data_IF_138258402635
#
_entry.id   IF_138258402635
#
_cell.length_a   1.000
_cell.length_b   1.000
_cell.length_c   1.000
_cell.angle_alpha   90.00
_cell.angle_beta   90.00
_cell.angle_gamma   90.00
#
_symmetry.space_group_name_H-M   'P 1'
#
loop_
_entity.id
_entity.type
_entity.pdbx_description
1 polymer ?
#
# COMPACT_ATOMS: atom_id res chain seq x y z
N UNK A 1 42.11 11.44 17.95
CA UNK A 1 40.32 11.41 18.01
C UNK A 1 39.28 11.88 17.20
N UNK A 2 39.67 13.17 16.75
CA UNK A 2 39.12 13.50 15.61
C UNK A 2 38.79 13.08 14.39
N UNK A 3 39.40 12.16 13.64
CA UNK A 3 39.25 11.36 12.47
C UNK A 3 38.51 9.90 13.16
N UNK A 4 38.52 9.59 14.78
CA UNK A 4 37.58 8.73 14.54
C UNK A 4 35.78 8.75 14.91
N UNK A 5 35.99 10.31 15.18
CA UNK A 5 34.39 10.42 15.68
C UNK A 5 33.93 10.67 14.45
N UNK A 6 34.75 11.25 13.07
CA UNK A 6 34.11 11.41 11.46
C UNK A 6 33.76 10.11 10.68
N UNK A 7 34.48 8.99 11.84
CA UNK A 7 34.57 7.84 11.03
C UNK A 7 33.15 7.32 11.82
N UNK A 8 33.10 7.55 12.99
CA UNK A 8 31.06 7.33 13.49
C UNK A 8 30.44 7.99 13.11
N UNK A 9 30.59 8.98 12.43
CA UNK A 9 29.45 9.77 12.12
C UNK A 9 29.03 9.30 10.59
N UNK A 10 30.30 8.95 9.90
CA UNK A 10 30.06 8.30 8.49
C UNK A 10 29.71 7.14 8.30
N UNK A 11 29.65 6.14 9.64
CA UNK A 11 29.03 4.80 9.35
C UNK A 11 27.72 5.10 9.71
N UNK A 12 27.55 6.14 10.88
CA UNK A 12 25.99 6.66 11.52
C UNK A 12 25.60 6.83 10.19
N UNK A 13 25.78 8.14 8.88
CA UNK A 13 25.21 8.29 8.03
C UNK A 13 25.02 6.95 6.64
N UNK A 14 25.84 6.22 6.54
CA UNK A 14 25.29 5.05 5.71
C UNK A 14 24.64 4.30 6.30
N UNK A 15 24.15 4.01 7.40
CA UNK A 15 22.93 3.54 7.58
C UNK A 15 21.60 4.07 7.92
N UNK A 16 21.32 5.00 7.46
CA UNK A 16 20.35 6.19 7.32
C UNK A 16 19.93 5.50 5.86
N UNK A 17 19.35 4.39 6.22
CA UNK A 17 18.05 4.05 4.59
C UNK A 17 16.90 4.99 4.67
N UNK A 18 17.55 6.11 3.91
CA UNK A 18 16.70 6.92 3.81
C UNK A 18 15.68 6.74 2.64
N UNK A 19 14.47 6.56 2.40
CA UNK A 19 13.68 5.70 1.71
C UNK A 19 13.79 6.38 0.57
N UNK A 20 14.39 5.09 -0.25
CA UNK A 20 14.71 5.32 -1.89
C UNK A 20 14.04 4.81 -2.63
N UNK A 21 13.77 6.32 -3.45
CA UNK A 21 13.03 6.17 -4.91
C UNK A 21 13.46 4.66 -5.32
N UNK A 22 12.30 4.00 -5.87
CA UNK A 22 12.69 2.46 -6.87
C UNK A 22 11.69 2.38 -7.34
N UNK A 23 11.76 1.80 -8.70
CA UNK A 23 11.09 0.77 -9.37
C UNK A 23 11.13 -0.16 -9.15
N UNK A 24 9.77 -0.39 -9.33
CA UNK A 24 9.20 -2.14 -8.94
C UNK A 24 8.89 -2.78 -10.22
N UNK A 25 9.41 -3.82 -10.81
CA UNK A 25 9.41 -4.48 -12.02
C UNK A 25 7.81 -5.54 -11.39
N UNK A 26 7.17 -6.46 -12.69
CA UNK A 26 6.13 -7.30 -12.68
C UNK A 26 6.77 -8.70 -12.18
N UNK A 27 8.36 -8.97 -12.22
CA UNK A 27 8.97 -9.96 -11.41
C UNK A 27 9.05 -9.72 -9.68
N UNK A 28 9.19 -8.61 -8.97
CA UNK A 28 9.06 -8.50 -8.18
C UNK A 28 10.41 -7.76 -7.70
N UNK A 29 11.30 -7.56 -8.65
CA UNK A 29 12.84 -6.60 -8.69
C UNK A 29 12.81 -5.45 -8.06
N UNK A 30 13.60 -4.83 -7.55
CA UNK A 30 13.34 -3.69 -7.17
C UNK A 30 14.59 -3.09 -7.78
N UNK A 31 14.53 -1.79 -8.49
CA UNK A 31 15.74 -0.72 -8.87
C UNK A 31 15.60 0.36 -8.29
N UNK A 32 16.76 0.81 -7.93
CA UNK A 32 16.89 2.12 -7.00
C UNK A 32 17.28 3.02 -8.04
N UNK A 33 16.49 3.90 -7.85
CA UNK A 33 16.85 5.29 -9.14
C UNK A 33 17.25 6.69 -8.30
N UNK A 34 18.09 7.36 -9.19
CA UNK A 34 18.31 8.99 -8.66
C UNK A 34 17.61 9.66 -9.76
N UNK A 35 17.04 9.49 -10.57
CA UNK A 35 15.79 9.88 -11.65
C UNK A 35 15.19 9.43 -12.64
N UNK A 36 14.02 9.77 -12.83
CA UNK A 36 13.49 8.64 -13.51
C UNK A 36 12.50 9.91 -14.69
N UNK A 37 12.40 9.16 -15.85
CA UNK A 37 11.68 9.68 -17.27
C UNK A 37 10.56 9.12 -17.59
N UNK A 38 9.12 9.34 -17.38
CA UNK A 38 8.00 8.66 -17.77
C UNK A 38 7.97 9.03 -19.51
N UNK A 39 8.22 7.90 -20.40
CA UNK A 39 8.22 8.26 -21.77
C UNK A 39 6.85 7.69 -22.64
N UNK A 40 6.48 7.57 -23.69
CA UNK A 40 5.12 7.11 -24.17
C UNK A 40 5.13 5.71 -24.43
N UNK A 41 6.28 4.94 -24.47
CA UNK A 41 6.40 3.41 -24.31
C UNK A 41 7.20 2.84 -23.28
N UNK A 42 7.54 3.63 -22.29
CA UNK A 42 8.76 2.68 -21.54
C UNK A 42 9.11 4.06 -20.50
N UNK A 43 9.42 3.46 -19.12
CA UNK A 43 10.52 4.08 -18.38
C UNK A 43 12.04 4.17 -18.59
N UNK A 44 12.85 5.26 -18.14
CA UNK A 44 13.99 5.54 -18.22
C UNK A 44 14.31 6.12 -16.77
N UNK A 45 15.30 4.97 -16.18
CA UNK A 45 15.80 5.76 -14.99
C UNK A 45 17.26 5.31 -14.90
N UNK A 46 17.57 6.40 -14.13
CA UNK A 46 19.12 6.48 -13.80
C UNK A 46 19.28 5.83 -12.53
N UNK A 47 19.94 4.29 -13.02
CA UNK A 47 19.99 3.89 -11.19
C UNK A 47 21.13 4.05 -10.21
N UNK A 48 21.11 3.85 -9.27
CA UNK A 48 21.57 4.82 -8.40
C UNK A 48 22.81 4.01 -8.07
N UNK A 49 23.32 3.09 -7.82
CA UNK A 49 24.52 2.42 -7.86
C UNK A 49 26.06 1.97 -9.06
N UNK A 50 25.17 2.15 -10.19
CA UNK A 50 25.83 2.10 -11.27
C UNK A 50 26.16 3.35 -12.15
N UNK A 51 24.82 4.06 -12.38
CA UNK A 51 24.55 5.70 -12.59
C UNK A 51 24.65 5.59 -13.99
N UNK A 52 24.35 4.43 -14.61
CA UNK A 52 23.73 3.96 -16.15
C UNK A 52 22.59 4.54 -16.07
N UNK A 53 21.66 4.36 -17.42
CA UNK A 53 20.29 4.64 -18.08
C UNK A 53 20.14 3.74 -18.56
N UNK A 54 18.48 2.84 -17.66
CA UNK A 54 18.02 1.70 -18.35
C UNK A 54 16.78 1.97 -18.31
N UNK A 55 16.26 1.31 -19.53
CA UNK A 55 14.40 1.74 -20.38
C UNK A 55 13.98 0.11 -19.86
N UNK A 56 12.97 0.40 -19.80
CA UNK A 56 11.85 -0.70 -19.23
C UNK A 56 10.47 -0.54 -19.95
N UNK A 57 10.02 -1.34 -20.28
CA UNK A 57 8.59 -1.12 -21.34
C UNK A 57 7.91 -1.02 -19.78
N UNK A 58 6.71 -0.40 -20.02
CA UNK A 58 5.74 -0.17 -19.44
C UNK A 58 5.19 -1.92 -18.70
N UNK A 59 5.07 -2.34 -20.12
CA UNK A 59 4.35 -3.90 -19.36
C UNK A 59 5.56 -4.84 -18.30
N UNK A 60 6.97 -4.54 -18.33
CA UNK A 60 7.68 -5.29 -17.38
C UNK A 60 7.72 -4.50 -16.56
N UNK A 61 6.82 -3.34 -15.73
CA UNK A 61 6.81 -2.31 -14.65
C UNK A 61 5.23 -2.36 -14.22
N UNK A 62 6.01 -2.90 -12.59
CA UNK A 62 4.24 -3.18 -12.17
C UNK A 62 4.58 -1.49 -11.63
N UNK A 63 5.10 -0.74 -10.95
CA UNK A 63 5.33 0.34 -10.84
C UNK A 63 6.43 1.21 -10.21
N UNK A 64 6.48 2.39 -9.21
CA UNK A 64 7.05 2.55 -8.61
C UNK A 64 7.24 3.77 -7.41
N UNK A 65 7.89 3.31 -6.32
CA UNK A 65 7.94 4.06 -5.24
C UNK A 65 8.82 5.91 -5.09
N UNK A 66 8.51 6.90 -5.13
CA UNK A 66 9.05 8.32 -4.54
C UNK A 66 9.54 8.24 -2.81
N UNK A 67 10.57 7.20 -2.21
CA UNK A 67 10.35 7.28 -0.96
C UNK A 67 10.61 8.30 -0.47
N UNK A 68 11.49 9.81 -0.40
CA UNK A 68 11.24 10.48 0.15
C UNK A 68 9.95 11.24 0.51
N UNK A 69 8.87 11.11 -0.77
CA UNK A 69 7.33 11.59 -0.64
C UNK A 69 6.74 11.25 -0.36
N UNK A 70 6.67 9.69 0.07
CA UNK A 70 5.64 8.97 0.31
C UNK A 70 5.00 8.56 -0.47
N UNK A 71 5.21 8.33 -1.75
CA UNK A 71 4.11 8.05 -2.49
C UNK A 71 4.65 6.79 -3.35
N UNK A 72 3.42 6.44 -3.61
CA UNK A 72 3.18 4.76 -4.67
C UNK A 72 2.40 4.92 -5.83
N UNK A 73 2.76 4.48 -6.83
CA UNK A 73 2.24 5.30 -8.42
C UNK A 73 2.55 3.61 -8.81
N UNK A 74 1.60 3.25 -9.87
CA UNK A 74 1.26 1.97 -10.57
C UNK A 74 1.25 2.71 -12.51
N UNK A 75 1.50 1.55 -13.59
CA UNK A 75 1.24 2.28 -14.49
C UNK A 75 0.28 1.15 -14.69
N UNK A 76 -0.98 1.59 -15.50
CA UNK A 76 -2.54 1.04 -15.65
C UNK A 76 -2.84 1.00 -17.30
N UNK A 77 -3.22 0.28 -18.04
CA UNK A 77 -3.42 0.50 -19.70
C UNK A 77 -4.58 1.06 -19.63
N UNK A 78 -4.65 2.85 -20.47
CA UNK A 78 -5.65 3.46 -20.37
C UNK A 78 -6.61 2.95 -21.30
N UNK A 79 -8.06 2.81 -20.27
CA UNK A 79 -8.97 2.42 -21.17
C UNK A 79 -9.94 2.82 -22.16
N UNK A 80 -9.46 4.21 -21.92
CA UNK A 80 -9.82 4.80 -22.92
C UNK A 80 -9.09 5.08 -24.34
N UNK A 81 -8.16 4.42 -24.41
CA UNK A 81 -6.99 4.66 -25.80
C UNK A 81 -7.42 3.59 -26.41
N UNK A 82 -8.11 3.63 -27.93
CA UNK A 82 -8.53 2.53 -29.29
C UNK A 82 -6.83 2.33 -29.77
N UNK A 83 -5.83 1.10 -29.39
CA UNK A 83 -4.51 0.77 -29.77
C UNK A 83 -3.82 0.05 -28.40
N UNK A 84 -3.88 0.47 -27.24
CA UNK A 84 -3.07 -0.22 -26.52
C UNK A 84 -1.91 0.29 -26.21
N UNK A 85 -1.48 1.76 -26.27
CA UNK A 85 0.17 1.72 -25.89
C UNK A 85 0.10 3.18 -25.23
N UNK A 86 -1.09 3.45 -24.60
CA UNK A 86 -0.92 4.52 -23.84
C UNK A 86 -1.25 4.01 -22.20
N UNK A 87 -0.27 4.78 -21.54
CA UNK A 87 -0.39 4.04 -19.88
C UNK A 87 -0.70 5.30 -19.02
N UNK A 88 -1.93 4.91 -18.36
CA UNK A 88 -2.49 5.63 -16.61
C UNK A 88 -0.93 5.83 -15.29
N UNK A 89 -0.67 6.75 -15.12
CA UNK A 89 0.19 7.13 -13.84
C UNK A 89 -1.10 6.91 -13.10
N UNK A 90 -0.91 6.27 -12.07
CA UNK A 90 -2.26 6.21 -11.14
C UNK A 90 -1.54 6.20 -9.64
N UNK A 91 -2.24 6.28 -8.65
CA UNK A 91 -2.15 6.56 -7.17
C UNK A 91 -3.25 5.56 -6.63
N UNK A 92 -2.70 4.50 -5.73
CA UNK A 92 -3.88 3.48 -4.94
C UNK A 92 -4.55 4.09 -3.91
N UNK A 93 -5.57 4.00 -4.25
CA UNK A 93 -5.95 4.54 -2.90
C UNK A 93 -7.20 3.41 -2.00
N UNK A 94 -7.76 2.31 -2.26
CA UNK A 94 -7.97 0.57 -2.20
C UNK A 94 -7.85 -0.45 -2.84
N UNK A 95 -8.03 -1.75 -2.33
CA UNK A 95 -7.43 -2.99 -3.37
C UNK A 95 -8.45 -3.83 -2.14
N UNK A 96 -8.81 -5.02 -2.89
CA UNK A 96 -9.70 -5.84 -2.73
C UNK A 96 -10.43 -6.37 -4.36
N UNK A 97 -11.55 -6.93 -3.60
CA UNK A 97 -12.10 -7.56 -5.26
C UNK A 97 -12.76 -6.29 -6.34
N UNK A 98 -12.77 -4.92 -5.55
CA UNK A 98 -12.82 -4.01 -6.57
C UNK A 98 -11.66 -2.96 -5.87
N UNK A 99 -10.37 -2.62 -6.83
CA UNK A 99 -9.26 -1.83 -6.61
C UNK A 99 -9.75 -0.18 -7.33
N UNK A 100 -9.42 0.69 -6.41
CA UNK A 100 -9.76 2.13 -6.62
C UNK A 100 -8.39 2.78 -6.82
N UNK A 101 -8.47 3.65 -7.96
CA UNK A 101 -7.06 4.43 -8.16
C UNK A 101 -7.37 6.18 -8.14
N UNK A 102 -6.30 6.79 -8.15
CA UNK A 102 -6.18 8.26 -8.33
C UNK A 102 -5.66 8.55 -9.67
N UNK A 103 -5.75 8.99 -10.47
CA UNK A 103 -5.01 9.55 -11.90
C UNK A 103 -3.83 10.60 -11.19
N UNK A 104 -2.88 10.84 -12.06
CA UNK A 104 -1.73 11.71 -11.40
C UNK A 104 -1.85 12.84 -12.29
N UNK A 105 -3.25 13.34 -13.21
CA UNK A 105 -3.22 14.02 -14.06
C UNK A 105 -3.47 15.58 -13.56
N UNK A 106 -3.72 16.23 -14.34
CA UNK A 106 -4.50 17.77 -13.82
C UNK A 106 -5.81 17.92 -13.67
N UNK A 107 -6.69 16.70 -13.78
CA UNK A 107 -7.90 16.22 -14.16
C UNK A 107 -9.06 15.82 -12.39
N UNK A 108 -7.60 15.08 -11.96
CA UNK A 108 -8.30 14.61 -10.79
C UNK A 108 -9.96 13.46 -11.04
N UNK A 109 -8.96 12.36 -11.22
CA UNK A 109 -10.17 11.33 -12.10
C UNK A 109 -9.74 10.33 -11.09
N UNK A 110 -11.00 9.14 -10.72
CA UNK A 110 -10.38 7.98 -10.36
C UNK A 110 -10.97 6.60 -11.46
N UNK A 111 -10.16 6.04 -10.93
CA UNK A 111 -10.47 4.78 -11.80
C UNK A 111 -10.78 3.41 -10.74
N UNK A 112 -11.81 2.57 -11.62
CA UNK A 112 -11.69 1.18 -10.34
C UNK A 112 -11.71 0.18 -11.59
N UNK A 113 -10.98 -0.86 -11.11
CA UNK A 113 -10.59 -2.20 -11.68
C UNK A 113 -11.48 -3.26 -10.72
N UNK A 114 -11.77 -4.31 -11.31
CA UNK A 114 -12.34 -5.32 -10.70
C UNK A 114 -12.10 -6.35 -11.84
N UNK A 115 -11.47 -7.78 -11.26
CA UNK A 115 -10.92 -8.27 -12.72
C UNK A 115 -10.08 -7.57 -14.07
N UNK A 116 -10.12 -7.47 -14.67
CA UNK A 116 -9.22 -7.75 -16.08
C UNK A 116 -9.93 -6.25 -16.59
N UNK A 117 -11.41 -5.68 -15.74
CA UNK A 117 -11.79 -4.59 -16.36
C UNK A 117 -11.45 -3.26 -15.14
N UNK A 118 -10.90 -2.17 -16.26
CA UNK A 118 -10.41 -0.95 -15.35
C UNK A 118 -11.27 0.06 -16.38
N UNK A 119 -11.95 1.01 -15.33
CA UNK A 119 -12.58 2.13 -16.37
C UNK A 119 -12.79 3.52 -15.00
N UNK A 120 -12.42 4.60 -15.79
CA UNK A 120 -12.89 5.77 -15.33
C UNK A 120 -14.54 5.92 -14.21
N UNK A 121 -14.44 6.45 -13.31
CA UNK A 121 -15.84 6.41 -12.91
C UNK A 121 -16.57 7.48 -12.17
N UNK A 122 -15.29 8.49 -12.44
CA UNK A 122 -15.57 10.08 -11.63
C UNK A 122 -14.05 11.12 -12.13
N UNK A 123 -14.26 12.06 -12.46
CA UNK A 123 -13.77 13.36 -13.10
C UNK A 123 -14.03 14.12 -12.46
N UNK A 124 -13.45 15.70 -11.83
CA UNK A 124 -14.21 16.73 -11.45
C UNK A 124 -14.59 17.36 -12.06
N UNK A 125 -14.19 17.85 -13.74
CA UNK A 125 -14.41 18.40 -14.44
C UNK A 125 -15.41 17.91 -15.14
N UNK A 126 -16.05 16.88 -15.02
CA UNK A 126 -17.18 16.50 -15.98
C UNK A 126 -18.31 16.91 -15.55
N UNK A 127 -19.30 17.37 -17.18
CA UNK A 127 -20.41 17.86 -17.32
C UNK A 127 -21.17 16.68 -16.47
N UNK A 128 -22.72 17.35 -16.32
CA UNK A 128 -23.76 16.30 -15.70
C UNK A 128 -24.44 15.25 -16.39
N UNK A 129 -24.01 15.21 -18.05
CA UNK A 129 -24.27 14.17 -18.53
C UNK A 129 -23.34 12.68 -18.85
N UNK A 130 -22.28 13.41 -18.60
CA UNK A 130 -20.88 12.34 -18.27
C UNK A 130 -20.85 12.08 -16.93
N UNK A 131 -21.10 12.57 -15.83
CA UNK A 131 -21.44 12.46 -14.66
C UNK A 131 -22.76 11.05 -13.80
N UNK A 132 -23.65 11.22 -15.23
CA UNK A 132 -24.70 10.34 -15.11
C UNK A 132 -23.88 9.07 -15.64
N UNK A 133 -23.49 9.00 -16.81
CA UNK A 133 -22.71 7.94 -16.70
C UNK A 133 -21.76 7.51 -16.20
N UNK A 134 -21.17 8.02 -15.55
CA UNK A 134 -19.99 7.73 -14.94
C UNK A 134 -20.45 6.85 -13.36
N UNK A 135 -21.68 7.55 -12.92
CA UNK A 135 -22.68 6.65 -12.13
C UNK A 135 -23.15 5.39 -12.52
N UNK A 136 -23.44 5.31 -13.96
CA UNK A 136 -24.11 3.85 -14.52
C UNK A 136 -22.82 2.89 -14.29
N UNK A 137 -21.69 3.50 -14.67
CA UNK A 137 -20.20 2.37 -14.23
C UNK A 137 -20.23 2.05 -12.85
N UNK A 138 -20.03 3.38 -12.44
CA UNK A 138 -19.90 2.70 -10.91
C UNK A 138 -20.80 1.78 -10.18
N UNK A 139 -22.54 1.43 -10.76
CA UNK A 139 -23.53 0.68 -10.47
C UNK A 139 -22.79 -0.88 -10.70
N UNK A 140 -22.54 -0.40 -12.09
CA UNK A 140 -22.29 -1.49 -12.83
C UNK A 140 -21.07 -2.65 -11.65
N UNK A 141 -20.19 -1.91 -11.17
CA UNK A 141 -19.30 -2.47 -10.67
C UNK A 141 -19.57 -3.30 -9.43
N UNK A 142 -20.91 -2.83 -8.83
CA UNK A 142 -21.57 -3.71 -7.65
C UNK A 142 -22.63 -3.60 -7.56
N UNK A 143 -23.02 -4.07 -8.57
CA UNK A 143 -24.45 -4.63 -8.97
C UNK A 143 -24.69 -5.86 -8.34
N UNK A 144 -23.89 -6.72 -7.75
CA UNK A 144 -23.88 -8.08 -7.08
C UNK A 144 -23.70 -8.04 -5.82
N UNK A 145 -24.34 -5.95 -5.24
CA UNK A 145 -23.66 -6.22 -3.95
C UNK A 145 -25.21 -5.21 -3.50
N UNK A 146 -26.13 -5.67 -2.89
CA UNK A 146 -27.32 -5.48 -2.56
C UNK A 146 -27.30 -4.08 -2.08
N UNK A 147 -26.54 -4.08 -0.82
CA UNK A 147 -26.09 -2.99 0.21
C UNK A 147 -25.30 -2.07 -0.58
N UNK A 148 -24.36 -1.55 -1.18
CA UNK A 148 -23.57 -1.04 -1.97
C UNK A 148 -24.88 -0.29 -2.99
N UNK A 149 -25.51 -1.24 -4.01
CA UNK A 149 -26.84 -0.95 -5.00
C UNK A 149 -27.88 0.09 -3.65
N UNK A 150 -28.30 -0.73 -2.71
CA UNK A 150 -28.95 0.81 -2.21
C UNK A 150 -28.47 1.76 -1.52
N UNK A 151 -26.90 2.06 -1.20
CA UNK A 151 -26.28 3.65 -0.75
C UNK A 151 -25.94 4.18 -2.31
N UNK A 152 -26.32 3.77 -3.35
CA UNK A 152 -25.60 4.53 -4.41
C UNK A 152 -27.33 4.98 -5.05
N UNK A 153 -28.30 4.32 -4.66
CA UNK A 153 -29.71 4.68 -5.15
C UNK A 153 -30.27 5.44 -4.01
N UNK A 154 -29.64 5.47 -3.24
CA UNK A 154 -30.39 6.50 -2.20
C UNK A 154 -30.71 7.75 -2.32
N UNK A 155 -31.64 8.48 -1.95
CA UNK A 155 -32.08 9.65 -2.37
C UNK A 155 -31.22 11.26 -2.11
N UNK A 156 -30.01 10.53 -0.77
CA UNK A 156 -29.36 11.48 -0.46
C UNK A 156 -27.73 11.22 -0.92
N UNK A 157 -27.44 10.01 -1.54
CA UNK A 157 -26.17 9.97 -2.28
C UNK A 157 -25.96 11.25 -2.80
N UNK A 158 -24.85 11.54 -3.15
CA UNK A 158 -24.07 12.59 -3.58
C UNK A 158 -22.87 11.61 -4.26
N UNK A 159 -22.87 11.92 -5.85
CA UNK A 159 -21.74 11.73 -6.93
C UNK A 159 -20.54 12.28 -6.55
N UNK A 160 -19.71 11.81 -5.64
CA UNK A 160 -18.61 12.95 -5.19
C UNK A 160 -16.94 11.87 -4.88
N UNK A 161 -16.23 12.20 -4.94
CA UNK A 161 -15.06 11.05 -4.64
C UNK A 161 -15.11 10.90 -3.40
N UNK A 162 -15.60 10.96 -1.95
CA UNK A 162 -15.36 10.52 -1.10
C UNK A 162 -16.71 9.28 -0.65
N UNK A 163 -18.18 9.96 -1.47
CA UNK A 163 -18.89 8.71 -1.17
C UNK A 163 -18.69 7.95 -2.09
N UNK A 164 -17.51 7.76 -3.50
CA UNK A 164 -16.85 6.60 -4.23
C UNK A 164 -16.38 5.85 -3.35
N UNK A 165 -15.05 6.42 -2.73
CA UNK A 165 -14.31 5.61 -1.77
C UNK A 165 -15.10 5.35 -0.51
N UNK A 166 -16.32 5.76 -0.28
CA UNK A 166 -16.64 4.67 0.75
C UNK A 166 -17.76 3.73 0.62
N UNK A 167 -18.12 3.84 -0.80
CA UNK A 167 -18.92 2.34 -1.61
C UNK A 167 -17.87 1.24 -1.50
N UNK A 168 -16.80 1.91 -2.29
CA UNK A 168 -15.13 0.98 -2.70
C UNK A 168 -14.65 0.21 -1.03
N UNK A 169 -14.50 0.75 -0.14
CA UNK A 169 -14.41 0.07 0.58
C UNK A 169 -15.50 -0.98 1.74
N UNK A 170 -16.66 -0.05 1.61
CA UNK A 170 -17.82 -1.17 2.13
C UNK A 170 -18.21 -2.09 1.38
N UNK A 171 -18.15 -2.34 0.07
CA UNK A 171 -18.08 -3.63 -1.06
C UNK A 171 -16.83 -4.48 -0.90
N UNK A 172 -15.52 -4.12 -0.64
CA UNK A 172 -14.53 -4.59 -0.22
C UNK A 172 -14.68 -5.17 1.69
N UNK A 173 -15.07 -5.10 2.53
CA UNK A 173 -15.69 -5.41 3.74
C UNK A 173 -16.26 -6.61 3.51
N UNK A 174 -17.14 -6.39 2.51
CA UNK A 174 -18.60 -7.40 2.62
C UNK A 174 -18.04 -8.66 1.78
N UNK A 175 -17.29 -8.29 0.53
CA UNK A 175 -17.00 -9.40 -0.87
C UNK A 175 -15.76 -9.56 -0.62
N UNK A 176 -14.81 -9.54 0.67
CA UNK A 176 -13.74 -10.17 1.05
C UNK A 176 -13.24 -11.63 0.91
N UNK A 177 -12.74 -12.02 -0.71
CA UNK A 177 -12.37 -13.27 -0.55
C UNK A 177 -10.80 -13.46 -0.90
N UNK A 178 -10.63 -14.70 0.21
CA UNK A 178 -9.12 -14.67 0.57
C UNK A 178 -8.36 -15.27 -0.79
N UNK A 179 -7.56 -15.16 -1.09
CA UNK A 179 -6.33 -14.85 -2.28
C UNK A 179 -5.51 -15.97 -1.85
N UNK A 180 -5.14 -17.13 -2.35
CA UNK A 180 -3.84 -17.68 -1.75
C UNK A 180 -2.46 -17.15 -2.46
N UNK A 181 -1.67 -16.55 -1.73
CA UNK A 181 -0.29 -16.08 -2.51
C UNK A 181 0.91 -17.23 -3.94
N UNK A 182 0.88 -16.64 -4.79
CA UNK A 182 1.98 -17.45 -5.85
C UNK A 182 3.25 -16.85 -5.37
N UNK A 183 4.28 -17.74 -5.82
CA UNK A 183 5.49 -16.91 -5.67
C UNK A 183 5.56 -16.23 -6.87
N UNK A 184 5.10 -15.99 -7.74
CA UNK A 184 4.84 -14.56 -8.82
C UNK A 184 4.23 -13.75 -8.62
N UNK A 185 3.67 -12.97 -7.34
CA UNK A 185 3.04 -12.44 -6.56
C UNK A 185 4.11 -11.44 -6.37
N UNK A 186 4.00 -9.70 -6.94
CA UNK A 186 4.53 -8.74 -6.00
C UNK A 186 3.91 -8.84 -4.80
N UNK A 187 5.02 -8.51 -4.02
CA UNK A 187 5.01 -8.51 -2.38
C UNK A 187 5.45 -7.16 -2.11
N UNK A 188 4.64 -6.39 -0.77
CA UNK A 188 5.33 -5.26 -0.13
C UNK A 188 5.49 -5.56 1.51
N UNK A 189 6.48 -5.06 1.56
CA UNK A 189 6.75 -5.30 3.22
C UNK A 189 6.25 -4.71 3.92
N UNK A 190 5.61 -4.79 5.23
CA UNK A 190 4.83 -4.09 5.98
C UNK A 190 5.55 -5.06 7.43
N UNK A 191 5.57 -3.89 8.19
CA UNK A 191 6.20 -4.08 9.77
C UNK A 191 5.31 -3.85 10.92
N UNK A 192 4.79 -4.75 11.42
CA UNK A 192 3.86 -4.98 12.77
C UNK A 192 4.94 -4.43 13.81
N UNK A 193 4.70 -3.66 14.66
CA UNK A 193 5.55 -2.99 16.49
C UNK A 193 4.72 -3.11 17.18
N UNK A 194 5.42 -3.36 18.14
CA UNK A 194 4.57 -2.87 19.67
C UNK A 194 5.67 -1.28 20.53
N UNK A 195 5.21 -0.55 21.24
CA UNK A 195 5.88 -0.32 22.15
C UNK A 195 5.33 -0.60 23.67
N UNK A 196 6.54 -0.09 24.18
CA UNK A 196 6.10 -0.26 25.79
C UNK A 196 4.64 0.22 26.75
N UNK A 197 4.34 0.95 26.43
CA UNK A 197 3.44 1.99 26.26
C UNK A 197 1.68 1.19 26.27
N UNK A 198 1.95 -0.12 25.80
CA UNK A 198 0.12 -0.67 25.76
C UNK A 198 0.38 -2.05 26.74
N UNK A 199 -1.28 -1.48 27.07
CA UNK A 199 -2.04 -2.61 28.72
C UNK A 199 -1.91 -4.02 27.67
N UNK A 200 -1.48 -4.69 26.85
CA UNK A 200 -1.46 -5.92 26.85
C UNK A 200 0.13 -6.19 27.34
N UNK A 201 0.04 -7.29 28.68
CA UNK A 201 1.19 -7.61 29.03
C UNK A 201 1.58 -8.75 28.57
N UNK A 202 0.93 -9.78 27.64
CA UNK A 202 1.41 -10.53 27.04
C UNK A 202 1.98 -10.59 25.22
N UNK A 203 1.90 -11.53 24.78
CA UNK A 203 2.35 -11.48 23.41
C UNK A 203 0.88 -11.80 22.59
N UNK A 204 1.28 -11.00 21.26
CA UNK A 204 0.18 -10.74 20.25
C UNK A 204 0.58 -11.67 19.47
N UNK A 205 -0.30 -12.73 19.10
CA UNK A 205 -0.23 -13.85 18.08
C UNK A 205 -0.91 -13.42 16.81
N UNK A 206 -0.52 -13.08 15.55
CA UNK A 206 -0.79 -12.71 14.35
C UNK A 206 -0.76 -13.74 12.86
N UNK A 207 -2.01 -14.40 13.11
CA UNK A 207 -1.98 -15.26 12.29
C UNK A 207 -2.53 -14.96 10.44
N UNK A 208 -1.45 -15.30 9.43
CA UNK A 208 -1.70 -14.86 8.43
C UNK A 208 -1.23 -16.28 7.24
N UNK A 209 -2.07 -16.28 6.27
CA UNK A 209 -1.93 -17.14 5.24
C UNK A 209 -1.69 -18.87 6.24
N UNK A 210 -2.14 -18.81 7.28
CA UNK A 210 -1.88 -20.13 7.91
C UNK A 210 -0.56 -19.94 8.83
N UNK A 211 0.04 -19.19 8.63
CA UNK A 211 1.47 -19.03 9.60
C UNK A 211 1.08 -17.93 10.64
N UNK A 212 1.87 -18.44 12.15
CA UNK A 212 1.56 -17.67 13.10
C UNK A 212 3.11 -17.17 13.16
N UNK A 213 2.87 -15.37 13.71
CA UNK A 213 3.67 -14.62 14.14
C UNK A 213 3.35 -14.31 15.45
N UNK A 214 4.81 -14.23 16.28
CA UNK A 214 4.85 -13.87 17.58
C UNK A 214 5.26 -12.54 17.76
N UNK A 215 4.52 -11.73 18.31
CA UNK A 215 4.85 -10.38 18.36
C UNK A 215 4.99 -10.24 20.05
N UNK A 216 6.26 -9.70 20.50
CA UNK A 216 6.09 -9.31 21.85
C UNK A 216 6.31 -7.31 22.37
N UNK A 217 6.57 -6.77 23.70
CA UNK A 217 6.46 -5.60 23.84
C UNK A 217 8.16 -5.58 23.36
N UNK A 218 8.39 -4.21 22.63
CA UNK A 218 9.47 -3.71 22.20
C UNK A 218 9.79 -4.71 20.36
N UNK A 219 9.14 -5.06 20.10
CA UNK A 219 9.37 -6.04 19.07
C UNK A 219 9.20 -5.96 17.64
N UNK A 220 8.95 -6.57 16.82
CA UNK A 220 8.42 -5.88 15.25
C UNK A 220 8.43 -7.45 14.36
N UNK A 221 7.79 -7.84 13.72
CA UNK A 221 7.71 -8.41 13.08
C UNK A 221 7.45 -7.92 10.92
N UNK A 222 7.88 -8.51 10.38
CA UNK A 222 7.67 -8.42 8.95
C UNK A 222 7.26 -8.94 8.19
N UNK A 223 6.32 -9.02 7.79
CA UNK A 223 5.08 -9.88 6.68
C UNK A 223 5.19 -9.17 5.19
N UNK A 224 5.62 -10.50 4.71
CA UNK A 224 5.40 -10.14 3.17
C UNK A 224 3.87 -10.12 2.35
N UNK A 225 3.43 -9.02 2.05
CA UNK A 225 1.92 -9.21 1.87
C UNK A 225 1.76 -8.52 0.29
N UNK A 226 0.93 -9.55 -0.56
CA UNK A 226 1.06 -9.12 -1.58
C UNK A 226 0.33 -7.94 -2.27
N UNK A 227 0.69 -7.28 -3.09
CA UNK A 227 0.01 -5.91 -3.22
C UNK A 227 -1.06 -6.08 -4.04
N UNK A 228 -1.58 -6.40 -4.85
CA UNK A 228 -2.64 -6.56 -5.65
C UNK A 228 -3.70 -6.92 -5.24
N UNK A 229 -3.80 -7.78 -3.65
CA UNK A 229 -5.09 -8.41 -2.96
C UNK A 229 -4.72 -8.03 -2.14
N UNK A 230 -5.90 -8.10 -0.98
CA UNK A 230 -5.66 -7.74 0.66
C UNK A 230 -5.69 -9.19 1.19
N UNK A 231 -4.72 -9.30 2.19
CA UNK A 231 -4.32 -10.66 3.32
C UNK A 231 -5.27 -9.95 4.55
N UNK A 232 -5.87 -10.78 4.90
CA UNK A 232 -6.41 -11.13 6.48
C UNK A 232 -6.09 -11.61 7.31
N UNK A 233 -6.04 -10.93 8.36
CA UNK A 233 -4.62 -10.75 9.26
C UNK A 233 -5.31 -11.24 10.76
N UNK A 234 -5.36 -11.77 11.56
CA UNK A 234 -6.10 -12.61 12.77
C UNK A 234 -5.03 -12.23 14.07
N UNK A 235 -5.46 -11.27 14.94
CA UNK A 235 -4.95 -10.99 15.75
C UNK A 235 -5.17 -11.54 17.44
N UNK A 236 -4.58 -12.64 18.34
CA UNK A 236 -5.25 -12.50 19.24
C UNK A 236 -3.77 -12.23 20.79
N UNK A 237 -4.86 -11.77 21.54
CA UNK A 237 -3.91 -11.94 23.05
C UNK A 237 -4.67 -12.89 23.84
N UNK A 238 -4.77 -13.31 24.99
CA UNK A 238 -5.54 -14.26 25.59
C UNK A 238 -6.39 -13.92 25.83
N UNK A 239 -7.38 -12.96 25.97
CA UNK A 239 -8.61 -12.25 25.90
C UNK A 239 -9.01 -11.45 24.57
N UNK A 240 -8.33 -11.30 24.02
CA UNK A 240 -8.54 -10.08 23.12
C UNK A 240 -8.26 -10.97 21.49
N UNK A 241 -9.53 -10.10 20.43
CA UNK A 241 -9.42 -11.29 19.19
C UNK A 241 -9.82 -10.04 18.13
N UNK A 242 -8.95 -9.59 17.20
CA UNK A 242 -9.79 -8.99 16.12
C UNK A 242 -9.11 -9.29 14.34
N UNK A 243 -9.45 -8.95 13.72
CA UNK A 243 -9.71 -9.27 12.50
C UNK A 243 -9.23 -7.95 11.78
N UNK A 244 -7.79 -7.77 10.34
CA UNK A 244 -8.05 -7.01 10.25
C UNK A 244 -7.27 -7.21 8.41
N UNK A 245 -8.05 -6.25 8.00
CA UNK A 245 -8.07 -6.82 5.94
C UNK A 245 -6.66 -5.53 5.52
N UNK A 246 -5.66 -5.96 4.89
CA UNK A 246 -4.44 -5.10 4.74
C UNK A 246 -3.91 -6.00 3.57
N UNK A 247 -2.97 -5.02 2.65
CA UNK A 247 -2.51 -5.39 1.54
C UNK A 247 -1.27 -4.47 1.24
N UNK A 248 0.11 -5.23 0.93
CA UNK A 248 1.67 -4.44 0.61
C UNK A 248 0.75 -3.25 -0.30
N UNK A 249 2.30 -2.50 0.08
CA UNK A 249 2.41 -1.39 -1.10
C UNK A 249 3.74 -1.45 -1.90
N UNK A 250 4.00 -0.41 -2.79
CA UNK A 250 5.01 -0.85 -2.89
C UNK A 250 6.20 -0.01 -2.20
N UNK A 251 6.06 0.74 -1.09
CA UNK A 251 6.76 1.39 0.15
C UNK A 251 6.70 -0.24 0.94
N UNK A 252 7.70 0.44 1.93
CA UNK A 252 7.80 -0.46 3.14
C UNK A 252 6.76 0.31 3.57
N UNK A 253 5.48 -0.63 4.96
CA UNK A 253 4.47 0.26 5.43
C UNK A 253 4.98 -0.07 7.14
N UNK A 254 4.65 0.72 7.81
CA UNK A 254 4.74 0.52 9.32
C UNK A 254 3.64 0.74 10.43
N UNK A 255 3.11 -0.48 10.94
CA UNK A 255 2.31 0.03 11.59
C UNK A 255 2.67 -0.18 13.37
N UNK A 256 1.87 0.42 14.41
CA UNK A 256 2.09 0.52 15.81
C UNK A 256 0.73 -0.48 15.76
N UNK A 257 0.84 -1.76 16.24
CA UNK A 257 -0.17 -2.11 16.99
C UNK A 257 -0.35 -1.76 18.46
N UNK A 258 -1.75 -0.96 18.21
CA UNK A 258 -2.53 -1.08 19.74
C UNK A 258 -3.77 -1.52 20.27
N UNK A 259 -3.81 -1.29 21.23
CA UNK A 259 -5.15 -1.75 22.02
C UNK A 259 -6.25 -0.56 22.30
N UNK A 260 -7.76 -0.64 21.62
CA UNK A 260 -8.35 0.16 21.79
C UNK A 260 -9.61 -0.42 22.95
N UNK A 261 -9.43 0.22 23.78
CA UNK A 261 -10.19 -0.10 24.97
C UNK A 261 -11.88 0.11 25.36
N UNK A 262 -12.48 1.27 23.93
CA UNK A 262 -13.48 1.22 23.84
C UNK A 262 -14.40 0.09 22.89
N UNK A 263 -13.45 -0.40 21.87
CA UNK A 263 -13.87 -1.65 21.35
C UNK A 263 -13.46 -3.30 21.63
N UNK A 264 -12.44 -3.08 22.82
CA UNK A 264 -11.88 -4.47 23.43
C UNK A 264 -10.99 -5.17 21.98
N UNK A 265 -10.61 -4.52 20.58
CA UNK A 265 -9.94 -4.69 19.92
C UNK A 265 -8.60 -4.00 19.65
N UNK A 266 -7.62 -4.93 19.18
CA UNK A 266 -6.60 -4.11 18.38
C UNK A 266 -6.70 -3.16 17.46
N UNK A 267 -5.94 -2.56 17.12
CA UNK A 267 -6.07 -1.15 16.10
C UNK A 267 -4.70 -1.25 15.35
N UNK A 268 -4.75 -1.16 13.85
CA UNK A 268 -3.08 -0.62 13.71
C UNK A 268 -3.11 0.99 13.12
N UNK A 269 -1.95 1.77 14.39
CA UNK A 269 -1.54 2.98 13.66
C UNK A 269 -0.52 3.00 12.11
N UNK A 270 -0.35 3.79 11.20
CA UNK A 270 0.07 3.94 10.10
C UNK A 270 1.16 5.13 10.59
N UNK A 271 2.66 4.41 10.55
CA UNK A 271 3.66 5.66 11.12
C UNK A 271 3.79 5.74 9.94
N UNK A 272 4.46 7.52 9.46
CA UNK A 272 5.34 7.85 8.34
C UNK A 272 5.72 9.05 9.30
N UNK A 273 6.97 9.62 8.34
CA UNK A 273 8.24 10.46 8.48
C UNK A 273 8.39 10.57 9.76
N UNK A 274 8.62 11.49 10.68
CA UNK A 274 9.38 11.33 12.26
C UNK A 274 9.16 10.40 13.51
N UNK A 275 7.88 9.82 13.42
CA UNK A 275 7.37 9.55 14.36
C UNK A 275 7.92 8.00 14.09
N UNK A 276 8.00 7.64 13.11
CA UNK A 276 8.80 6.43 12.43
C UNK A 276 10.06 6.04 12.69
N UNK A 277 11.03 7.15 12.83
CA UNK A 277 11.91 7.50 13.25
C UNK A 277 12.50 7.13 14.84
N UNK A 278 11.89 7.55 15.71
CA UNK A 278 11.98 7.25 17.21
C UNK A 278 11.10 6.36 18.09
N UNK A 279 10.33 5.89 17.07
CA UNK A 279 9.72 4.63 17.56
C UNK A 279 10.40 3.44 17.06
N UNK A 280 9.84 3.51 15.63
CA UNK A 280 10.38 1.77 14.84
C UNK A 280 11.93 1.41 14.89
N UNK A 281 12.72 2.62 14.33
CA UNK A 281 13.94 2.34 14.46
C UNK A 281 14.82 2.29 15.57
N UNK A 282 14.29 2.52 17.10
CA UNK A 282 14.69 2.29 17.87
C UNK A 282 14.49 1.08 17.93
N UNK A 283 13.21 0.49 18.35
CA UNK A 283 12.95 -1.38 17.96
C UNK A 283 14.04 -1.82 17.62
N UNK A 284 14.07 -1.67 16.17
CA UNK A 284 15.08 -2.43 15.35
C UNK A 284 16.18 -2.51 15.48
N UNK A 285 16.89 -1.13 16.10
CA UNK A 285 17.89 -1.24 16.88
C UNK A 285 18.34 -2.05 17.72
N UNK A 286 17.42 -2.10 18.77
CA UNK A 286 17.25 -2.50 19.73
C UNK A 286 17.35 -4.59 19.54
N UNK A 287 16.04 -4.69 18.73
CA UNK A 287 16.40 -6.48 18.06
C UNK A 287 17.86 -6.77 17.35
N UNK A 288 17.90 -6.17 16.40
CA UNK A 288 19.25 -6.27 15.40
C UNK A 288 20.46 -6.49 16.39
N UNK A 289 20.63 -6.05 17.76
CA UNK A 289 21.61 -5.69 18.74
C UNK A 289 21.68 -7.00 19.56
N UNK A 290 20.37 -7.96 19.72
CA UNK A 290 20.20 -9.01 20.24
C UNK A 290 20.74 -10.66 19.04
N UNK A 291 20.69 -10.28 18.16
CA UNK A 291 20.44 -11.06 17.27
C UNK A 291 22.09 -11.26 16.81
N UNK A 292 22.88 -10.48 16.92
CA UNK A 292 24.31 -10.02 16.57
C UNK A 292 25.05 -10.58 17.81
N UNK A 293 24.36 -10.97 19.09
CA UNK A 293 25.34 -11.19 19.99
C UNK A 293 25.10 -12.96 21.14
N UNK A 294 24.59 -13.47 19.99
CA UNK A 294 24.62 -14.62 19.72
C UNK A 294 24.83 -15.61 18.89
#
# INVERSE_FOLDING_TARGET
MRALVLFFFLILFQNFVFAQDSLVLKTGERIPYTRMAVLEDQVEIKHEVTKEFHAFPYDAVYGYSEGMKEKTYFFKQNPETEGGNDYLVVRRLCVGNLSLFEGTGNNQSLYMEKGERLEKVFEVTESKSEKLQRLEILKSFVNDDAESMAYITASGFKFKWKEIETVVEYYNKRNFDEASSSSADVVGTVYLYRTQFQKTKDRIVIKMNGEDHDLYLEDFIMLEMPIDYASKLYLRDSNIRSTHVMSGELEEQYFEILYDAKTNTFRFDKKEGTELQYEFYKIRDKVGKKITHD
#
